data_IF_606703722939
#
_entry.id   IF_606703722939
#
_cell.length_a   1.000
_cell.length_b   1.000
_cell.length_c   1.000
_cell.angle_alpha   90.00
_cell.angle_beta   90.00
_cell.angle_gamma   90.00
#
_symmetry.space_group_name_H-M   'P 1'
#
loop_
_entity.id
_entity.type
_entity.pdbx_description
1 polymer ?
#
# COMPACT_ATOMS: atom_id res chain seq x y z
N UNK A 1 3.29 -12.94 -11.76
CA UNK A 1 2.64 -11.83 -11.84
C UNK A 1 2.68 -10.92 -12.84
N UNK A 2 2.04 -10.35 -13.49
CA UNK A 2 2.53 -9.33 -14.68
C UNK A 2 3.55 -8.16 -14.11
N UNK A 3 4.90 -7.33 -14.38
CA UNK A 3 5.73 -6.80 -13.71
C UNK A 3 4.90 -5.40 -13.66
N UNK A 4 4.42 -4.83 -15.10
CA UNK A 4 3.32 -4.25 -14.88
C UNK A 4 2.29 -3.52 -13.60
N UNK A 5 1.54 -5.23 -13.69
CA UNK A 5 0.76 -4.57 -11.99
C UNK A 5 1.18 -4.85 -10.79
N UNK A 6 2.48 -5.17 -10.60
CA UNK A 6 3.70 -5.38 -9.44
C UNK A 6 3.85 -3.67 -9.38
N UNK A 7 4.29 -3.27 -10.34
CA UNK A 7 4.73 -1.65 -9.96
C UNK A 7 3.91 -0.70 -10.48
N UNK A 8 2.19 -1.20 -10.92
CA UNK A 8 1.19 -0.37 -10.44
C UNK A 8 0.43 -0.22 -8.75
N UNK A 9 0.91 -1.38 -8.25
CA UNK A 9 0.79 -1.57 -7.11
C UNK A 9 1.68 -0.57 -5.80
N UNK A 10 2.64 -0.82 -6.36
CA UNK A 10 4.00 -0.28 -5.58
C UNK A 10 4.12 1.46 -5.78
N UNK A 11 3.57 1.95 -7.08
CA UNK A 11 3.39 3.15 -7.54
C UNK A 11 1.87 3.47 -6.32
N UNK A 12 0.63 2.97 -6.77
CA UNK A 12 -0.04 3.56 -6.09
C UNK A 12 0.02 3.38 -4.44
N UNK A 13 0.44 2.89 -3.73
CA UNK A 13 0.77 2.72 -2.27
C UNK A 13 1.86 3.20 -1.78
N UNK A 14 2.68 3.13 -2.75
CA UNK A 14 4.63 4.35 -2.29
C UNK A 14 3.86 5.34 -2.25
N UNK A 15 3.31 6.22 -3.19
CA UNK A 15 3.31 7.69 -3.21
C UNK A 15 2.83 8.19 -1.85
N UNK A 16 1.34 7.15 -1.59
CA UNK A 16 0.67 8.10 -0.55
C UNK A 16 1.10 7.61 0.84
N UNK A 17 1.98 6.30 1.09
CA UNK A 17 3.12 6.21 1.94
C UNK A 17 4.09 7.25 2.24
N UNK A 18 4.37 7.82 1.32
CA UNK A 18 5.48 9.00 1.33
C UNK A 18 4.94 10.18 1.36
N UNK A 19 4.32 10.97 1.14
CA UNK A 19 3.97 11.94 1.11
C UNK A 19 2.51 12.08 2.46
N UNK A 20 1.95 11.24 2.43
CA UNK A 20 0.77 11.11 3.82
C UNK A 20 1.83 10.37 5.02
N UNK A 21 3.05 10.06 5.02
CA UNK A 21 3.80 10.12 5.98
C UNK A 21 4.07 11.62 6.54
N UNK A 22 4.59 12.27 5.89
CA UNK A 22 5.50 13.34 5.53
C UNK A 22 3.95 14.95 6.75
N UNK A 23 2.75 14.28 5.55
CA UNK A 23 1.87 15.37 5.83
C UNK A 23 1.30 15.13 6.94
N UNK A 24 1.29 13.78 7.62
CA UNK A 24 0.73 13.28 8.84
C UNK A 24 1.38 14.24 10.10
N UNK A 25 2.90 14.14 9.97
CA UNK A 25 4.21 14.46 10.50
C UNK A 25 4.09 15.99 10.55
N UNK A 26 3.69 16.89 9.90
CA UNK A 26 3.34 18.34 9.69
C UNK A 26 2.50 18.50 10.20
N UNK A 27 1.26 18.00 10.20
CA UNK A 27 -0.14 18.56 10.79
C UNK A 27 0.14 18.22 12.52
N UNK A 28 0.56 16.96 13.14
CA UNK A 28 0.46 16.71 14.55
C UNK A 28 1.77 16.76 15.13
N UNK A 29 2.92 16.72 14.28
CA UNK A 29 4.26 17.00 15.18
C UNK A 29 4.58 15.57 16.01
N UNK A 30 3.65 13.96 15.61
CA UNK A 30 3.76 12.99 16.29
C UNK A 30 3.99 11.64 15.59
N UNK A 31 4.46 11.36 15.80
CA UNK A 31 5.54 10.39 15.17
C UNK A 31 4.74 8.89 15.10
N UNK A 32 3.61 9.05 16.39
CA UNK A 32 2.97 8.05 16.47
C UNK A 32 1.27 8.14 15.64
N UNK A 33 1.33 9.40 15.06
CA UNK A 33 0.46 9.36 14.30
C UNK A 33 0.79 8.76 12.11
N UNK A 34 2.22 8.96 12.36
CA UNK A 34 3.02 8.66 11.10
C UNK A 34 2.50 7.52 11.06
N UNK A 35 3.22 6.39 12.16
CA UNK A 35 3.28 5.12 12.48
C UNK A 35 1.63 4.41 12.03
N UNK A 36 0.82 5.60 12.45
CA UNK A 36 -0.57 4.85 12.02
C UNK A 36 -1.20 4.93 10.72
N UNK A 37 -0.10 5.83 10.43
CA UNK A 37 -0.55 6.15 8.48
C UNK A 37 -0.26 5.13 7.82
N UNK A 38 0.70 4.82 8.29
CA UNK A 38 1.74 3.95 7.80
C UNK A 38 0.98 2.48 7.28
N UNK A 39 0.56 1.89 9.02
CA UNK A 39 -0.15 1.14 9.01
C UNK A 39 -1.12 0.94 7.86
N UNK A 40 -2.08 2.00 8.01
CA UNK A 40 -3.51 1.80 7.10
C UNK A 40 -3.27 2.25 5.57
N UNK A 41 -1.98 2.36 5.14
CA UNK A 41 -1.37 2.03 3.91
C UNK A 41 -0.79 0.96 3.54
N UNK A 42 -0.13 0.00 4.25
CA UNK A 42 0.36 -1.21 4.20
C UNK A 42 -0.77 -2.09 4.82
N UNK A 43 -1.54 -1.71 5.17
CA UNK A 43 -3.01 -2.84 5.25
C UNK A 43 -4.06 -2.02 3.91
N UNK A 44 -3.78 -1.44 2.90
CA UNK A 44 -4.81 -1.21 2.35
C UNK A 44 -4.02 -2.07 1.12
N UNK A 45 -2.29 -2.20 0.96
CA UNK A 45 -1.79 -2.26 0.42
C UNK A 45 -1.71 -4.23 0.19
N UNK A 46 -1.83 -4.26 1.54
CA UNK A 46 -2.09 -5.62 1.98
C UNK A 46 -2.96 -6.39 1.23
N UNK A 47 -4.74 -5.88 2.08
CA UNK A 47 -6.16 -6.53 1.48
C UNK A 47 -5.80 -6.33 0.03
N UNK A 48 -5.39 -5.08 -1.00
CA UNK A 48 -5.65 -5.24 -2.30
C UNK A 48 -4.61 -5.88 -2.76
N UNK A 49 -3.18 -6.67 -2.86
CA UNK A 49 -2.98 -7.04 -3.14
C UNK A 49 -3.01 -8.97 -2.77
N UNK A 50 -3.78 -8.93 -1.70
CA UNK A 50 -4.35 -10.71 -1.15
C UNK A 50 -5.40 -10.62 -2.03
N UNK A 51 -6.63 -9.76 -2.12
CA UNK A 51 -7.55 -10.00 -3.06
C UNK A 51 -7.31 -9.95 -4.68
N UNK A 52 -6.32 -9.57 -4.73
CA UNK A 52 -5.73 -10.42 -6.23
C UNK A 52 -4.86 -11.40 -6.35
N UNK A 53 -4.28 -11.29 -5.61
CA UNK A 53 -3.63 -12.96 -5.09
C UNK A 53 -4.67 -13.83 -5.15
N UNK A 54 -5.67 -14.31 -4.44
CA UNK A 54 -7.22 -14.52 -4.80
C UNK A 54 -7.46 -14.65 -6.19
N UNK A 55 -7.57 -13.83 -6.87
CA UNK A 55 -7.80 -13.84 -8.35
C UNK A 55 -7.08 -14.54 -9.31
N UNK A 56 -5.81 -14.84 -9.01
CA UNK A 56 -4.48 -15.54 -9.28
C UNK A 56 -4.28 -16.82 -9.19
N UNK A 57 -5.67 -18.07 -9.34
CA UNK A 57 -5.49 -19.32 -9.53
C UNK A 57 -5.61 -19.07 -11.76
N UNK A 58 -4.60 -19.44 -11.81
CA UNK A 58 -4.76 -20.35 -13.44
C UNK A 58 -5.20 -21.42 -12.96
N UNK A 59 -6.46 -21.84 -13.28
CA UNK A 59 -6.57 -23.03 -13.37
C UNK A 59 -5.56 -23.90 -14.60
N UNK A 60 -4.60 -25.03 -14.18
CA UNK A 60 -4.61 -25.74 -14.84
C UNK A 60 -5.46 -26.24 -16.30
N UNK A 61 -4.65 -25.59 -17.44
CA UNK A 61 -4.72 -26.75 -18.82
C UNK A 61 -3.55 -26.66 -20.07
#
# INVERSE_FOLDING_TARGET
MDLARLLGILVVFGVPAIIGGGLTYHLFHNWFAVILWEALVVFGAGTTAYKAAGKSAPSTH
#
